data_IF_126075393776
#
_entry.id   IF_126075393776
#
_cell.length_a   1.000
_cell.length_b   1.000
_cell.length_c   1.000
_cell.angle_alpha   90.00
_cell.angle_beta   90.00
_cell.angle_gamma   90.00
#
_symmetry.space_group_name_H-M   'P 1'
#
loop_
_entity.id
_entity.type
_entity.pdbx_description
1 polymer ?
#
# COMPACT_ATOMS: atom_id res chain seq x y z
N UNK A 1 9.14 -13.55 -1.33
CA UNK A 1 8.75 -12.71 -1.07
C UNK A 1 8.08 -12.32 0.23
N UNK A 2 8.85 -11.51 1.22
CA UNK A 2 8.55 -11.78 2.47
C UNK A 2 8.04 -10.59 2.63
N UNK A 3 6.74 -10.75 3.30
CA UNK A 3 5.42 -9.69 3.72
C UNK A 3 5.90 -8.99 5.12
N UNK A 4 5.94 -7.96 4.50
CA UNK A 4 6.86 -6.79 6.08
C UNK A 4 5.55 -7.31 7.21
N UNK A 5 6.40 -7.12 8.33
CA UNK A 5 5.08 -7.48 9.47
C UNK A 5 4.39 -6.14 10.20
N UNK A 6 3.33 -6.80 10.22
CA UNK A 6 2.48 -5.76 10.83
C UNK A 6 2.83 -4.37 11.63
N UNK A 7 3.46 -4.98 12.79
CA UNK A 7 4.65 -4.44 13.87
C UNK A 7 5.32 -3.14 13.00
N UNK A 8 6.24 -3.53 12.05
CA UNK A 8 7.08 -2.37 11.13
C UNK A 8 6.49 -1.59 10.33
N UNK A 9 4.89 -1.76 9.60
CA UNK A 9 4.00 -1.52 9.16
C UNK A 9 3.22 -0.26 10.29
N UNK A 10 2.98 -0.80 10.98
CA UNK A 10 2.29 0.42 11.81
C UNK A 10 3.12 1.80 12.47
N UNK A 11 4.78 0.86 12.73
CA UNK A 11 5.78 2.19 13.26
C UNK A 11 6.17 3.02 12.00
N UNK A 12 5.91 2.79 11.06
CA UNK A 12 6.17 3.97 10.52
C UNK A 12 4.79 4.86 10.14
N UNK A 13 3.85 4.51 10.51
CA UNK A 13 2.48 5.43 10.19
C UNK A 13 1.94 6.16 11.45
N UNK A 14 2.83 5.99 12.72
CA UNK A 14 2.16 6.57 13.82
C UNK A 14 0.89 6.13 14.58
N UNK A 15 -0.19 5.77 13.77
CA UNK A 15 -1.35 4.63 13.88
C UNK A 15 -1.95 3.76 12.94
N UNK A 16 -2.38 2.54 13.32
CA UNK A 16 -2.59 1.70 12.60
C UNK A 16 -3.58 1.68 11.91
N UNK A 17 -4.38 3.16 12.39
CA UNK A 17 -5.56 3.71 11.29
C UNK A 17 -5.21 4.75 9.84
N UNK A 18 -4.17 4.97 10.61
CA UNK A 18 -3.14 6.33 9.38
C UNK A 18 -2.93 5.50 7.94
N UNK A 19 -1.73 4.16 8.89
CA UNK A 19 -1.92 2.83 7.72
C UNK A 19 -2.79 2.58 6.79
N UNK A 20 -3.96 2.20 7.15
CA UNK A 20 -4.55 1.66 6.31
C UNK A 20 -5.32 2.57 5.36
N UNK A 21 -5.63 3.41 6.04
CA UNK A 21 -6.45 4.55 4.84
C UNK A 21 -5.35 5.24 4.02
N UNK A 22 -3.98 5.31 4.26
CA UNK A 22 -2.88 5.64 3.32
C UNK A 22 -2.53 4.59 2.24
N UNK A 23 -2.56 3.16 2.44
CA UNK A 23 -2.79 2.28 1.70
C UNK A 23 -3.77 1.95 1.29
N UNK A 24 -4.74 1.86 1.18
CA UNK A 24 -6.03 1.92 0.55
C UNK A 24 -6.46 2.90 -0.45
N UNK A 25 -6.23 4.55 0.34
CA UNK A 25 -5.87 5.65 -0.85
C UNK A 25 -5.22 5.12 -2.29
N UNK A 26 -4.21 4.36 -2.00
CA UNK A 26 -2.69 4.78 -2.69
C UNK A 26 -3.62 3.22 -3.70
N UNK A 27 -3.86 2.07 -3.17
CA UNK A 27 -4.55 0.78 -3.87
C UNK A 27 -5.45 1.20 -5.09
N UNK A 28 -6.33 2.14 -4.20
CA UNK A 28 -6.80 2.68 -5.52
C UNK A 28 -6.48 3.39 -6.19
N UNK A 29 -5.91 4.09 -6.42
CA UNK A 29 -4.56 5.23 -6.99
C UNK A 29 -4.28 4.05 -8.18
N UNK A 30 -3.59 3.08 -7.57
CA UNK A 30 -2.94 2.15 -8.35
C UNK A 30 -3.99 1.27 -9.54
N UNK A 31 -4.60 1.06 -8.99
CA UNK A 31 -5.88 0.12 -9.40
C UNK A 31 -6.23 1.15 -10.81
N UNK A 32 -6.69 2.43 -10.69
CA UNK A 32 -7.32 3.05 -11.48
C UNK A 32 -6.08 3.81 -12.73
N UNK A 33 -4.95 3.41 -12.48
CA UNK A 33 -3.53 3.60 -13.35
C UNK A 33 -3.58 2.34 -14.30
N UNK A 34 -3.49 1.28 -13.50
CA UNK A 34 -3.43 -0.16 -14.34
C UNK A 34 -5.05 -0.88 -14.58
N UNK A 35 -5.95 -0.12 -14.96
CA UNK A 35 -7.20 -0.91 -15.10
C UNK A 35 -7.39 -1.29 -16.17
N UNK A 36 -6.43 -0.53 -16.93
CA UNK A 36 -6.29 -1.24 -18.79
C UNK A 36 -5.03 -1.83 -18.73
N UNK A 37 -4.79 -2.31 -17.98
CA UNK A 37 -3.70 -3.73 -18.19
C UNK A 37 -4.04 -4.65 -18.01
N UNK A 38 -3.61 -5.79 -19.16
CA UNK A 38 -3.66 -7.17 -19.40
C UNK A 38 -3.37 -7.56 -18.04
N UNK A 39 -2.47 -7.66 -17.37
CA UNK A 39 -2.33 -8.36 -15.96
C UNK A 39 -2.86 -8.06 -14.67
N UNK A 40 -3.63 -7.01 -15.10
CA UNK A 40 -4.81 -6.24 -13.51
C UNK A 40 -5.25 -7.49 -13.04
N UNK A 41 -4.50 -6.84 -11.73
CA UNK A 41 -5.09 -7.97 -10.38
C UNK A 41 -5.09 -6.88 -8.95
N UNK A 42 -6.66 -6.77 -8.25
CA UNK A 42 -6.78 -6.00 -7.57
C UNK A 42 -5.82 -6.18 -6.22
N UNK A 43 -5.49 -7.68 -5.98
CA UNK A 43 -4.75 -7.93 -4.99
C UNK A 43 -3.28 -7.41 -4.81
N UNK A 44 -2.66 -7.61 -5.92
CA UNK A 44 -1.37 -6.93 -6.52
C UNK A 44 -1.27 -5.04 -6.23
N UNK A 45 -2.74 -4.62 -6.54
CA UNK A 45 -2.86 -2.80 -5.76
C UNK A 45 -1.88 -2.81 -4.37
N UNK A 46 -2.86 -3.45 -3.37
CA UNK A 46 -3.08 -3.53 -1.90
C UNK A 46 -1.14 -3.97 -1.69
N UNK A 47 -0.62 -4.98 -2.27
CA UNK A 47 0.57 -5.51 -2.35
C UNK A 47 1.13 -4.34 -2.67
N UNK A 48 1.52 -3.73 -4.06
CA UNK A 48 2.36 -2.96 -4.50
C UNK A 48 2.15 -1.13 -3.62
N UNK A 49 1.35 -1.01 -2.97
CA UNK A 49 1.03 -0.03 -1.92
C UNK A 49 1.71 -0.50 -0.94
N UNK A 50 1.30 -1.17 -0.11
CA UNK A 50 2.70 -1.84 0.69
C UNK A 50 4.13 -1.41 1.06
N UNK A 51 4.31 -2.27 -0.21
CA UNK A 51 6.08 -1.94 -0.71
C UNK A 51 6.84 -0.65 -0.54
N UNK A 52 5.30 0.18 -1.52
CA UNK A 52 5.85 1.32 -1.70
C UNK A 52 5.38 2.48 -0.32
N UNK A 53 4.94 2.15 0.92
CA UNK A 53 4.66 2.44 2.16
C UNK A 53 6.34 2.88 2.65
N UNK A 54 6.81 1.05 2.84
CA UNK A 54 7.77 0.24 3.49
C UNK A 54 8.78 1.01 3.06
N UNK A 55 9.05 1.35 1.76
CA UNK A 55 9.99 1.85 0.58
C UNK A 55 10.29 3.67 0.82
N UNK A 56 9.52 4.17 1.93
CA UNK A 56 9.49 5.27 2.16
C UNK A 56 8.53 6.70 1.23
N UNK A 57 8.25 5.76 -0.20
CA UNK A 57 7.20 6.77 -1.12
C UNK A 57 5.67 6.99 -0.57
N UNK A 58 5.55 6.47 0.41
CA UNK A 58 3.88 7.10 0.40
C UNK A 58 4.44 7.69 2.18
N UNK A 59 3.97 8.75 2.38
CA UNK A 59 3.98 9.58 3.88
C UNK A 59 2.82 9.39 4.64
N UNK A 60 2.58 8.58 6.21
CA UNK A 60 1.61 8.25 6.41
C UNK A 60 1.31 9.83 6.87
N UNK A 61 0.21 10.90 7.30
CA UNK A 61 0.28 12.00 7.64
C UNK A 61 -1.32 11.83 8.48
#
# INVERSE_FOLDING_TARGET
MNTPSTKDIIEIGNSKYAVVVAVAKRARALSELKKEEEDYRLSSMVTDALEEMLNGKIIVD
#
